data_IF_999766384548
#
_entry.id   IF_999766384548
#
_cell.length_a   1.000
_cell.length_b   1.000
_cell.length_c   1.000
_cell.angle_alpha   90.00
_cell.angle_beta   90.00
_cell.angle_gamma   90.00
#
_symmetry.space_group_name_H-M   'P 1'
#
loop_
_entity.id
_entity.type
_entity.pdbx_description
1 polymer ?
#
# COMPACT_ATOMS: atom_id res chain seq x y z
N UNK A 1 -1.47 -23.44 0.48
CA UNK A 1 -0.58 -22.41 1.37
C UNK A 1 -0.31 -21.62 0.25
N UNK A 2 0.40 -20.81 1.29
CA UNK A 2 0.30 -19.05 0.34
C UNK A 2 1.92 -19.34 0.55
N UNK A 3 3.01 -19.93 0.00
CA UNK A 3 3.91 -19.78 0.57
C UNK A 3 4.88 -18.81 -0.60
N UNK A 4 4.58 -17.68 -1.16
CA UNK A 4 4.95 -17.12 -2.36
C UNK A 4 5.67 -16.41 -1.65
N UNK A 5 7.39 -17.09 -1.70
CA UNK A 5 8.46 -15.66 -1.35
C UNK A 5 8.61 -14.45 -1.51
N UNK A 6 7.69 -14.25 -2.42
CA UNK A 6 7.27 -12.72 -2.68
C UNK A 6 6.55 -11.77 -2.43
N UNK A 7 5.41 -12.28 -1.06
CA UNK A 7 4.37 -11.93 -0.58
C UNK A 7 5.04 -11.65 0.60
N UNK A 8 4.98 -10.08 0.91
CA UNK A 8 5.04 -9.71 2.07
C UNK A 8 3.85 -8.91 3.25
N UNK A 9 4.15 -8.71 4.50
CA UNK A 9 2.76 -7.63 5.03
C UNK A 9 2.81 -6.45 4.47
N UNK A 10 1.77 -5.81 3.98
CA UNK A 10 1.31 -4.25 3.67
C UNK A 10 2.46 -3.66 4.59
N UNK A 11 2.70 -3.80 5.46
CA UNK A 11 3.39 -3.22 6.69
C UNK A 11 5.02 -2.93 6.00
N UNK A 12 5.50 -3.72 5.46
CA UNK A 12 6.58 -3.53 4.33
C UNK A 12 6.79 -2.16 3.73
N UNK A 13 4.97 -1.65 3.08
CA UNK A 13 5.18 -0.43 2.18
C UNK A 13 5.44 1.02 2.93
N UNK A 14 5.49 0.96 4.44
CA UNK A 14 6.19 1.82 5.06
C UNK A 14 7.34 2.49 5.15
N UNK A 15 8.26 0.77 5.05
CA UNK A 15 9.54 1.73 4.18
C UNK A 15 9.83 2.08 3.11
N UNK A 16 8.98 1.29 1.89
CA UNK A 16 8.89 2.27 0.61
C UNK A 16 8.44 3.58 0.89
N UNK A 17 7.30 3.66 1.51
CA UNK A 17 6.43 5.15 1.35
C UNK A 17 7.06 5.95 2.27
N UNK A 18 7.78 5.60 3.55
CA UNK A 18 7.92 6.58 4.72
C UNK A 18 8.71 8.07 4.84
N UNK A 19 9.30 8.36 3.46
CA UNK A 19 10.63 8.75 3.23
C UNK A 19 9.33 10.02 2.54
N UNK A 20 8.28 9.77 1.87
CA UNK A 20 7.51 11.02 1.32
C UNK A 20 6.55 11.51 1.84
N UNK A 21 6.15 11.19 3.37
CA UNK A 21 5.01 11.33 3.42
C UNK A 21 5.35 11.01 5.42
N UNK A 22 4.93 12.17 5.72
CA UNK A 22 5.22 12.43 7.40
C UNK A 22 3.86 11.63 8.00
N UNK A 23 3.16 11.39 7.96
CA UNK A 23 2.17 9.89 7.65
C UNK A 23 2.75 9.04 8.08
N UNK A 24 2.01 8.10 8.85
CA UNK A 24 2.24 6.60 8.80
C UNK A 24 1.27 6.19 8.05
N UNK A 25 1.72 5.68 7.11
CA UNK A 25 1.45 4.93 5.98
C UNK A 25 0.96 3.28 5.91
N UNK A 26 1.75 2.61 6.97
CA UNK A 26 0.60 1.45 7.28
C UNK A 26 -0.52 1.50 8.08
N UNK A 27 -0.87 2.65 8.40
CA UNK A 27 -1.84 2.89 8.99
C UNK A 27 -3.33 3.70 8.86
N UNK A 28 -2.18 4.21 7.26
CA UNK A 28 -3.38 4.33 6.36
C UNK A 28 -4.21 3.92 6.19
N UNK A 29 -5.60 3.91 6.05
CA UNK A 29 -6.89 3.22 5.67
C UNK A 29 -7.48 3.35 4.06
N UNK A 30 -7.80 2.53 3.48
CA UNK A 30 -8.31 2.21 2.50
C UNK A 30 -9.68 1.66 1.73
N UNK A 31 -10.82 1.50 0.97
CA UNK A 31 -11.50 0.90 0.50
C UNK A 31 -11.35 0.30 -0.77
N UNK A 32 -11.37 -1.04 -0.98
CA UNK A 32 -11.12 -1.91 -1.99
C UNK A 32 -12.33 -1.73 -3.15
N UNK A 33 -11.74 -1.45 -4.52
CA UNK A 33 -13.57 -0.93 -5.29
C UNK A 33 -13.77 -2.33 -5.96
N UNK A 34 -13.32 -3.72 -5.84
CA UNK A 34 -13.35 -4.95 -5.84
C UNK A 34 -14.40 -5.48 -4.86
N UNK A 35 -14.13 -5.29 -3.55
CA UNK A 35 -14.98 -5.87 -2.92
C UNK A 35 -15.64 -5.10 -1.65
N UNK A 36 -14.95 -4.22 -1.55
CA UNK A 36 -15.67 -3.02 -0.83
C UNK A 36 -15.07 -3.16 0.25
N UNK A 37 -13.96 -4.01 1.00
CA UNK A 37 -13.26 -4.29 2.21
C UNK A 37 -12.79 -2.95 2.59
N UNK A 38 -12.97 -2.40 4.06
CA UNK A 38 -12.08 -0.96 4.63
C UNK A 38 -11.35 -1.87 5.14
N UNK A 39 -9.66 -1.13 5.13
CA UNK A 39 -8.59 -1.63 5.68
C UNK A 39 -7.07 -1.14 5.89
N UNK A 40 -6.23 -1.05 6.76
CA UNK A 40 -5.12 -0.80 6.95
C UNK A 40 -4.62 -1.01 5.73
N UNK A 41 -3.36 -0.42 5.42
CA UNK A 41 -2.88 -0.85 4.27
C UNK A 41 -1.55 -2.06 4.35
N UNK A 42 -1.20 -1.65 6.06
CA UNK A 42 -0.35 -2.88 6.44
C UNK A 42 -0.84 -4.17 6.56
N UNK A 43 -2.44 -4.18 6.60
CA UNK A 43 -2.50 -5.43 6.85
C UNK A 43 -3.35 -6.05 5.24
N UNK A 44 -2.82 -5.26 4.51
CA UNK A 44 -3.07 -6.40 2.81
C UNK A 44 -1.87 -6.56 2.47
N UNK A 45 -1.54 -7.17 1.22
CA UNK A 45 -0.60 -8.07 0.99
C UNK A 45 -0.01 -7.51 -0.22
N UNK A 46 1.04 -7.53 0.03
CA UNK A 46 2.87 -6.75 -0.95
C UNK A 46 3.15 -7.40 -1.41
N UNK A 47 3.23 -7.35 -2.42
CA UNK A 47 4.36 -8.69 -3.32
C UNK A 47 5.22 -7.34 -4.21
N UNK A 48 6.66 -7.84 -3.92
CA UNK A 48 7.38 -7.19 -4.59
C UNK A 48 8.31 -8.01 -6.03
N UNK A 49 8.66 -7.36 -6.91
CA UNK A 49 8.97 -7.81 -8.72
C UNK A 49 10.47 -8.36 -8.06
N UNK A 50 10.46 -9.39 -8.49
CA UNK A 50 11.76 -10.23 -7.89
C UNK A 50 13.31 -9.53 -9.24
N UNK A 51 13.01 -9.09 -10.22
CA UNK A 51 13.86 -8.37 -10.89
C UNK A 51 13.89 -7.27 -11.28
N UNK A 52 12.65 -6.30 -10.65
CA UNK A 52 12.60 -5.09 -10.74
C UNK A 52 12.25 -4.03 -9.49
N UNK A 53 12.65 -2.91 -9.57
CA UNK A 53 12.03 -2.12 -8.62
C UNK A 53 10.42 -2.46 -7.70
N UNK A 54 9.39 -1.93 -8.92
CA UNK A 54 7.73 -2.58 -8.53
C UNK A 54 7.73 -3.16 -7.50
N UNK A 55 6.21 -3.22 -6.65
CA UNK A 55 5.66 -3.50 -6.09
C UNK A 55 4.03 -3.68 -6.08
N UNK A 56 3.43 -4.58 -5.53
CA UNK A 56 1.88 -4.46 -5.91
C UNK A 56 1.68 -4.61 -4.62
N UNK A 57 0.68 -3.87 -4.07
CA UNK A 57 -0.47 -3.94 -3.07
C UNK A 57 -1.95 -4.44 -3.34
N UNK A 58 -2.47 -6.32 -2.80
CA UNK A 58 -3.30 -6.73 -3.31
C UNK A 58 -4.26 -6.30 -2.13
N UNK A 59 -5.60 -6.76 -2.53
CA UNK A 59 -6.53 -6.69 -1.10
C UNK A 59 -6.58 -8.19 -0.37
N UNK A 60 -6.16 -7.90 0.68
CA UNK A 60 -5.97 -9.42 1.54
C UNK A 60 -7.23 -10.15 1.72
N UNK A 61 -8.82 -9.55 1.39
CA UNK A 61 -9.79 -10.49 1.35
C UNK A 61 -10.35 -10.82 -0.40
N UNK A 62 -9.87 -10.25 -1.44
CA UNK A 62 -10.24 -10.65 -2.98
C UNK A 62 -8.75 -10.53 -3.92
N UNK A 63 -7.93 -9.98 -3.22
CA UNK A 63 -6.57 -10.07 -4.36
C UNK A 63 -7.14 -9.08 -5.44
N UNK A 64 -8.02 -8.95 -5.61
CA UNK A 64 -7.30 -7.46 -6.49
C UNK A 64 -6.25 -6.57 -5.89
N UNK A 65 -5.94 -5.74 -7.37
CA UNK A 65 -5.09 -5.14 -7.06
C UNK A 65 -5.50 -3.56 -6.39
N UNK A 66 -4.88 -3.21 -4.90
CA UNK A 66 -5.10 -1.81 -4.62
C UNK A 66 -4.47 -1.02 -4.90
N UNK A 67 -3.05 -1.17 -5.27
CA UNK A 67 -1.70 0.06 -5.64
C UNK A 67 -1.28 -0.71 -6.10
N UNK A 68 0.17 -0.10 -7.26
CA UNK A 68 0.81 -0.28 -7.77
C UNK A 68 2.63 0.62 -7.43
N UNK A 69 3.02 0.32 -6.92
CA UNK A 69 4.42 1.52 -6.46
C UNK A 69 5.26 1.04 -7.43
N UNK A 70 6.01 1.97 -8.17
CA UNK A 70 7.27 1.73 -9.18
C UNK A 70 8.60 2.70 -8.80
N UNK A 71 9.11 2.58 -8.10
CA UNK A 71 9.61 3.36 -7.62
C UNK A 71 11.16 3.64 -8.84
N UNK A 72 11.50 4.88 -9.59
CA UNK A 72 12.67 4.85 -10.42
C UNK A 72 13.20 6.72 -9.68
N UNK A 73 14.57 6.75 -10.19
CA UNK A 73 15.67 7.74 -10.28
C UNK A 73 15.21 8.87 -9.17
N UNK A 74 15.19 8.95 -8.23
CA UNK A 74 13.82 9.88 -7.14
C UNK A 74 12.91 10.80 -7.55
N UNK A 75 12.15 9.36 -8.20
CA UNK A 75 10.85 9.38 -8.13
C UNK A 75 10.23 8.34 -7.60
N UNK A 76 8.71 8.12 -7.01
CA UNK A 76 7.89 6.80 -6.86
C UNK A 76 6.18 6.98 -7.39
N UNK A 77 6.29 6.17 -8.49
CA UNK A 77 4.99 6.68 -9.13
C UNK A 77 3.80 5.89 -8.36
N UNK A 78 2.50 5.78 -7.92
CA UNK A 78 2.14 5.35 -7.39
C UNK A 78 0.95 5.20 -7.83
N UNK A 79 0.02 4.07 -8.33
CA UNK A 79 -1.11 4.16 -9.55
C UNK A 79 -2.04 3.39 -8.44
N UNK A 80 -3.11 4.03 -8.08
CA UNK A 80 -4.03 3.40 -7.05
C UNK A 80 -5.40 2.91 -8.21
N UNK A 81 -5.30 1.58 -8.48
CA UNK A 81 -5.84 1.36 -9.59
C UNK A 81 -6.98 1.03 -8.67
N UNK A 82 -6.76 0.18 -7.74
CA UNK A 82 -7.92 -0.64 -7.07
C UNK A 82 -8.91 -0.21 -5.85
N UNK A 83 -8.35 1.08 -5.46
CA UNK A 83 -9.02 1.84 -4.44
C UNK A 83 -9.82 3.10 -4.89
N UNK A 84 -11.15 2.77 -3.92
CA UNK A 84 -12.01 4.06 -4.00
C UNK A 84 -11.63 5.39 -3.20
N UNK A 85 -10.81 4.81 -2.24
CA UNK A 85 -10.03 6.24 -1.95
C UNK A 85 -8.96 5.92 -0.46
N UNK A 86 -8.17 6.70 -0.10
CA UNK A 86 -7.17 6.33 0.73
C UNK A 86 -7.02 7.28 1.76
N UNK A 87 -7.35 7.10 3.08
CA UNK A 87 -7.25 8.39 4.27
C UNK A 87 -6.29 7.78 5.15
N UNK A 88 -5.18 8.86 5.33
CA UNK A 88 -4.64 9.12 5.71
C UNK A 88 -4.89 10.23 7.10
N UNK A 89 -3.90 10.18 8.23
CA UNK A 89 -3.83 11.39 9.51
C UNK A 89 -2.92 12.19 9.01
N UNK A 90 -3.34 13.61 9.07
CA UNK A 90 -2.78 14.31 8.69
C UNK A 90 -2.07 15.25 9.98
N UNK A 91 -0.72 14.73 9.85
CA UNK A 91 0.04 15.64 11.41
C UNK A 91 0.32 16.56 11.07
N UNK A 92 -0.39 17.74 9.93
CA UNK A 92 0.31 18.93 10.07
C UNK A 92 -0.88 19.83 10.86
N UNK A 93 -2.00 18.75 10.87
CA UNK A 93 -3.50 19.19 11.88
C UNK A 93 -3.17 18.96 12.86
N UNK A 94 -3.20 20.13 14.12
CA UNK A 94 -3.00 19.71 15.48
C UNK A 94 -3.57 18.91 16.33
N UNK A 95 -3.54 18.03 16.92
CA UNK A 95 -4.24 17.39 17.21
C UNK A 95 -5.05 17.69 18.83
N UNK A 96 -6.45 17.53 18.63
CA UNK A 96 -7.41 18.09 19.93
C UNK A 96 -8.55 17.66 20.63
#
# INVERSE_FOLDING_TARGET
MDDNPMRLDGNAIGGLLGQLFSAEVTDARGSCLGCGTVGALGAQHLYMHPLGPGAVLRCRSCQSVLMVLVPAQGRIRLALRGMAWLDMEDSAVPAD
#
